data_IF_293277317107
#
_entry.id   IF_293277317107
#
_cell.length_a   1.000
_cell.length_b   1.000
_cell.length_c   1.000
_cell.angle_alpha   90.00
_cell.angle_beta   90.00
_cell.angle_gamma   90.00
#
_symmetry.space_group_name_H-M   'P 1'
#
loop_
_entity.id
_entity.type
_entity.pdbx_description
1 polymer ?
#
# COMPACT_ATOMS: atom_id res chain seq x y z
N UNK A 1 -10.96 33.98 21.85
CA UNK A 1 -10.60 33.50 20.69
C UNK A 1 -11.09 32.10 20.73
N UNK A 2 -11.87 31.95 19.49
CA UNK A 2 -12.24 30.44 19.20
C UNK A 2 -10.95 29.44 19.47
N UNK A 3 -11.10 28.58 19.98
CA UNK A 3 -9.81 27.62 20.13
C UNK A 3 -9.99 26.51 18.60
N UNK A 4 -8.87 26.19 18.58
CA UNK A 4 -8.78 25.38 17.22
C UNK A 4 -8.18 24.35 17.64
N UNK A 5 -8.72 22.83 17.16
CA UNK A 5 -8.34 21.60 16.88
C UNK A 5 -7.08 21.51 16.08
N UNK A 6 -6.14 20.89 16.99
CA UNK A 6 -4.68 20.23 16.24
C UNK A 6 -4.89 18.79 16.54
N UNK A 7 -4.76 17.97 15.50
CA UNK A 7 -4.95 16.56 15.06
C UNK A 7 -3.51 15.49 14.63
N UNK A 8 -3.13 14.85 15.05
CA UNK A 8 -2.07 14.04 14.06
C UNK A 8 -1.56 13.00 14.72
N UNK A 9 -2.63 11.82 13.25
CA UNK A 9 -2.22 10.71 13.35
C UNK A 9 -0.75 10.43 13.11
N UNK A 10 0.10 9.07 13.48
CA UNK A 10 1.43 8.77 13.41
C UNK A 10 1.34 7.26 13.21
N UNK A 11 2.20 6.77 12.32
CA UNK A 11 2.36 5.79 11.89
C UNK A 11 3.54 4.85 13.24
N UNK A 12 2.88 4.44 13.89
CA UNK A 12 3.56 3.45 14.51
C UNK A 12 4.47 2.28 14.18
N UNK A 13 5.82 2.22 14.10
CA UNK A 13 6.79 1.33 14.05
C UNK A 13 7.81 1.60 12.49
N UNK A 14 7.28 2.80 11.95
CA UNK A 14 7.63 3.39 10.94
C UNK A 14 9.62 3.12 11.19
N UNK A 15 10.01 3.71 11.42
CA UNK A 15 11.35 3.82 12.14
C UNK A 15 12.01 2.34 11.87
N UNK A 16 11.67 1.69 12.69
CA UNK A 16 12.52 -0.32 12.32
C UNK A 16 12.05 -0.83 10.60
N UNK A 17 10.60 -0.43 10.24
CA UNK A 17 10.04 -0.70 9.30
C UNK A 17 11.35 -0.41 7.96
N UNK A 18 11.58 1.09 8.06
CA UNK A 18 11.99 1.31 6.85
C UNK A 18 13.72 1.18 7.04
N UNK A 19 14.09 0.75 8.10
CA UNK A 19 15.52 0.31 8.75
C UNK A 19 15.65 -1.34 8.21
N UNK A 20 14.71 -2.07 8.39
CA UNK A 20 15.10 -3.37 7.87
C UNK A 20 13.99 -4.32 6.53
N UNK A 21 14.05 -3.36 5.98
CA UNK A 21 13.00 -3.21 4.98
C UNK A 21 13.92 -2.33 3.58
N UNK A 22 12.74 -3.66 2.22
CA UNK A 22 13.95 -2.80 0.89
C UNK A 22 13.37 -1.50 0.97
N UNK A 23 13.60 -0.43 0.23
CA UNK A 23 13.48 0.86 0.52
C UNK A 23 12.71 1.59 -0.21
N UNK A 24 12.62 0.78 -1.49
CA UNK A 24 11.27 1.00 -2.77
C UNK A 24 10.10 0.89 -2.58
N UNK A 25 9.48 -0.57 -2.02
CA UNK A 25 8.55 -0.85 -1.22
C UNK A 25 8.22 -0.34 -0.08
N UNK A 26 9.23 -0.35 0.94
CA UNK A 26 8.47 0.57 1.93
C UNK A 26 8.35 1.89 1.83
N UNK A 27 8.69 2.78 0.64
CA UNK A 27 8.12 3.99 0.36
C UNK A 27 6.77 4.15 -0.09
N UNK A 28 6.61 3.07 -1.09
CA UNK A 28 5.32 3.18 -1.69
C UNK A 28 4.29 2.53 -0.38
N UNK A 29 4.70 1.28 0.27
CA UNK A 29 3.48 1.63 1.77
C UNK A 29 3.17 2.45 2.33
N UNK A 30 4.32 2.91 2.74
CA UNK A 30 4.08 4.56 3.79
C UNK A 30 3.26 5.64 3.12
N UNK A 31 3.96 5.92 1.90
CA UNK A 31 2.92 6.65 0.90
C UNK A 31 1.40 6.33 0.69
N UNK A 32 0.92 5.27 0.67
CA UNK A 32 -0.47 4.65 0.29
C UNK A 32 -0.88 4.66 1.79
N UNK A 33 -0.57 4.09 2.62
CA UNK A 33 -1.08 4.35 4.39
C UNK A 33 -1.25 5.89 4.66
N UNK A 34 -0.41 6.71 4.32
CA UNK A 34 -0.65 8.46 4.43
C UNK A 34 -1.67 8.80 3.38
N UNK A 35 -1.88 8.13 2.43
CA UNK A 35 -2.75 8.77 1.33
C UNK A 35 -4.57 8.21 1.62
N UNK A 36 -4.49 6.79 2.47
CA UNK A 36 -5.34 6.56 3.47
C UNK A 36 -6.01 7.75 4.29
N UNK A 37 -5.10 7.50 5.41
CA UNK A 37 -5.33 8.54 6.43
C UNK A 37 -6.09 10.00 6.28
N UNK A 38 -5.26 10.58 5.27
CA UNK A 38 -5.60 12.09 4.40
C UNK A 38 -7.31 12.02 3.88
N UNK A 39 -7.49 10.66 3.18
CA UNK A 39 -8.48 10.29 2.68
C UNK A 39 -9.76 10.08 3.74
N UNK A 40 -9.44 9.50 4.99
CA UNK A 40 -10.27 9.46 6.17
C UNK A 40 -10.52 10.41 6.73
N UNK A 41 -10.20 11.72 6.33
CA UNK A 41 -10.72 12.76 7.08
C UNK A 41 -11.65 13.49 6.54
N UNK A 42 -13.01 12.90 7.65
CA UNK A 42 -14.44 13.56 7.58
C UNK A 42 -14.71 14.71 8.35
N UNK A 43 -13.42 15.32 8.77
CA UNK A 43 -14.08 16.58 9.57
C UNK A 43 -13.92 18.11 8.96
N UNK A 44 -13.15 17.95 7.37
CA UNK A 44 -12.69 18.77 6.66
C UNK A 44 -11.41 19.49 7.36
N UNK A 45 -10.35 18.65 8.34
CA UNK A 45 -9.42 19.19 8.72
C UNK A 45 -8.13 19.52 7.59
N UNK A 46 -7.42 20.50 8.11
CA UNK A 46 -6.29 20.91 7.02
C UNK A 46 -5.03 20.50 7.43
N UNK A 47 -4.50 20.17 6.53
CA UNK A 47 -3.56 19.43 6.67
C UNK A 47 -2.22 20.41 6.70
N UNK A 48 -1.90 20.33 7.31
CA UNK A 48 -0.57 21.62 7.75
C UNK A 48 0.88 21.21 7.20
N UNK A 49 1.39 19.48 7.07
CA UNK A 49 2.37 19.10 6.93
C UNK A 49 2.40 17.62 6.86
N UNK A 50 3.56 17.10 6.27
CA UNK A 50 3.36 15.81 6.45
C UNK A 50 5.24 15.73 7.03
N UNK A 51 5.19 14.54 7.83
CA UNK A 51 6.37 14.81 9.22
C UNK A 51 6.94 13.27 9.01
N UNK A 52 6.96 13.08 7.71
CA UNK A 52 7.74 11.32 7.58
C UNK A 52 6.38 10.83 7.92
N UNK A 53 6.44 9.66 8.43
CA UNK A 53 5.19 8.98 9.18
C UNK A 53 3.75 9.63 9.83
N UNK A 54 4.06 10.72 10.27
CA UNK A 54 3.32 11.57 11.08
C UNK A 54 2.40 12.71 9.81
N UNK A 55 0.66 12.63 10.01
CA UNK A 55 0.00 13.88 9.12
C UNK A 55 -0.25 15.01 10.68
N UNK A 56 0.22 16.51 10.39
CA UNK A 56 -0.35 17.59 10.95
C UNK A 56 -1.43 18.05 10.42
N UNK A 57 -2.91 17.94 10.95
CA UNK A 57 -4.06 18.59 10.81
C UNK A 57 -4.12 19.38 11.62
N UNK A 58 -5.03 20.36 11.10
CA UNK A 58 -5.59 21.56 11.99
C UNK A 58 -7.12 21.68 11.65
N UNK A 59 -8.12 22.46 12.73
CA UNK A 59 -9.01 22.94 11.93
C UNK A 59 -9.32 24.49 12.59
N UNK A 60 -9.19 25.26 11.79
CA UNK A 60 -9.10 26.57 12.43
C UNK A 60 -10.26 27.37 13.39
N UNK A 61 -9.93 27.82 14.65
CA UNK A 61 -11.33 28.54 15.30
C UNK A 61 -12.82 27.61 15.41
N UNK A 62 -12.09 26.41 15.44
CA UNK A 62 -13.18 25.28 15.77
C UNK A 62 -12.53 24.09 16.17
N UNK A 63 -13.87 23.51 17.17
CA UNK A 63 -13.35 21.98 17.89
C UNK A 63 -14.97 21.13 17.50
N UNK A 64 -14.61 20.45 16.82
CA UNK A 64 -15.49 19.29 16.90
C UNK A 64 -16.46 18.42 17.88
N UNK A 65 -17.66 18.36 18.00
CA UNK A 65 -18.46 17.74 19.04
C UNK A 65 -17.38 16.26 19.87
N UNK A 66 -17.63 15.89 21.07
CA UNK A 66 -17.14 14.63 21.29
C UNK A 66 -17.61 13.59 20.51
N UNK A 67 -18.66 13.25 20.00
CA UNK A 67 -18.87 12.79 19.18
C UNK A 67 -18.27 12.05 17.89
N UNK A 68 -18.21 13.63 16.84
CA UNK A 68 -17.79 14.00 15.88
C UNK A 68 -16.09 13.49 15.97
N UNK A 69 -15.44 14.33 16.96
CA UNK A 69 -13.93 13.59 17.14
C UNK A 69 -13.62 12.23 17.55
N UNK A 70 -14.66 11.12 18.09
CA UNK A 70 -14.32 9.90 18.25
C UNK A 70 -14.79 8.88 17.27
N UNK A 71 -15.83 9.59 16.38
CA UNK A 71 -16.19 9.09 14.97
C UNK A 71 -15.00 9.07 13.97
N UNK A 72 -14.18 10.56 13.99
CA UNK A 72 -13.04 10.69 12.94
C UNK A 72 -11.99 9.98 13.29
N UNK A 73 -11.40 9.89 14.66
CA UNK A 73 -10.50 8.98 15.39
C UNK A 73 -10.80 7.59 14.61
N UNK A 74 -11.72 6.91 15.50
CA UNK A 74 -12.48 5.74 14.80
C UNK A 74 -12.39 5.51 13.39
N UNK A 75 -13.00 6.29 12.26
CA UNK A 75 -12.67 6.52 11.19
C UNK A 75 -11.33 5.87 10.45
N UNK A 76 -10.48 6.68 11.21
CA UNK A 76 -9.02 6.54 10.64
C UNK A 76 -8.34 5.44 11.16
N UNK A 77 -8.82 4.61 12.20
CA UNK A 77 -8.04 3.51 12.63
C UNK A 77 -8.97 2.16 11.71
N UNK A 78 -10.18 2.44 11.24
CA UNK A 78 -10.50 1.31 10.44
C UNK A 78 -10.00 1.58 8.86
N UNK A 79 -10.18 2.73 8.51
CA UNK A 79 -9.60 2.84 7.45
C UNK A 79 -7.73 2.46 7.47
N UNK A 80 -6.77 2.58 8.19
CA UNK A 80 -5.98 1.77 8.32
C UNK A 80 -5.41 0.60 8.49
N UNK A 81 -6.39 -0.17 9.27
CA UNK A 81 -6.09 -1.64 9.23
C UNK A 81 -7.37 -2.41 8.14
N UNK A 82 -7.97 -2.22 7.50
CA UNK A 82 -8.48 -2.53 6.06
C UNK A 82 -7.84 -2.05 5.40
N UNK A 83 -6.95 -1.09 5.21
CA UNK A 83 -6.19 -0.83 4.13
C UNK A 83 -4.81 -2.29 4.22
N UNK A 84 -4.10 -2.49 5.68
CA UNK A 84 -3.04 -3.14 5.76
C UNK A 84 -3.58 -4.65 5.51
N UNK A 85 -5.28 -4.94 5.88
CA UNK A 85 -5.62 -6.12 5.45
C UNK A 85 -5.48 -6.11 3.79
N UNK A 86 -5.66 -5.16 3.15
CA UNK A 86 -5.80 -5.60 1.61
C UNK A 86 -3.94 -5.82 1.26
N UNK A 87 -3.53 -5.02 2.32
CA UNK A 87 -1.88 -5.68 1.57
C UNK A 87 -1.08 -6.69 1.98
N UNK A 88 -1.81 -7.52 3.12
CA UNK A 88 -1.34 -8.69 3.19
C UNK A 88 -2.12 -10.14 2.25
N UNK A 89 -3.55 -9.59 2.26
CA UNK A 89 -4.12 -10.76 1.90
C UNK A 89 -4.56 -10.42 0.01
N UNK A 90 -4.08 -9.26 -0.60
CA UNK A 90 -3.34 -9.24 -1.91
C UNK A 90 -2.01 -9.39 -2.64
N UNK A 91 -1.05 -9.59 -1.66
CA UNK A 91 0.37 -9.42 -2.03
C UNK A 91 0.56 -10.40 -2.55
N UNK A 92 1.44 -10.37 -3.98
CA UNK A 92 2.73 -10.87 -4.17
C UNK A 92 3.82 -11.00 -3.81
N UNK A 93 4.17 -9.76 -3.79
CA UNK A 93 5.61 -9.65 -3.52
C UNK A 93 5.77 -10.58 -2.08
N UNK A 94 7.13 -11.00 -1.82
CA UNK A 94 7.59 -11.83 -0.94
C UNK A 94 8.41 -11.29 -0.22
N UNK A 95 8.62 -9.68 -0.55
CA UNK A 95 10.07 -8.98 0.14
C UNK A 95 9.45 -8.54 1.64
N UNK A 96 10.47 -8.02 2.37
CA UNK A 96 10.15 -7.56 3.86
C UNK A 96 9.34 -6.94 3.94
N UNK A 97 9.66 -6.02 2.99
CA UNK A 97 8.35 -4.49 3.24
C UNK A 97 7.02 -4.84 3.29
N UNK A 98 6.60 -5.81 2.18
CA UNK A 98 5.39 -6.35 1.85
C UNK A 98 5.15 -7.09 2.76
N UNK A 99 5.63 -7.82 3.62
CA UNK A 99 5.25 -8.89 4.54
C UNK A 99 5.18 -8.34 5.78
N UNK A 100 5.83 -7.35 5.91
CA UNK A 100 5.70 -6.54 7.35
C UNK A 100 5.24 -5.48 7.72
N UNK A 101 4.59 -4.93 6.16
CA UNK A 101 3.82 -3.94 6.58
C UNK A 101 2.34 -4.38 7.31
N UNK A 102 1.88 -5.12 7.69
CA UNK A 102 0.68 -5.62 8.38
C UNK A 102 0.77 -5.42 9.91
N UNK A 103 2.40 -5.50 10.44
CA UNK A 103 2.61 -5.08 11.76
C UNK A 103 2.71 -3.63 11.68
N UNK A 104 2.73 -2.67 11.12
CA UNK A 104 2.45 -1.09 11.50
C UNK A 104 1.10 -0.90 12.39
N UNK A 105 1.42 0.09 13.07
CA UNK A 105 0.56 0.56 13.78
C UNK A 105 0.18 1.87 13.85
N UNK A 106 -1.20 2.34 14.79
CA UNK A 106 -1.72 4.06 14.28
C UNK A 106 -1.52 4.46 16.39
N UNK A 107 -0.85 5.66 16.13
CA UNK A 107 -1.48 6.56 17.05
C UNK A 107 -2.05 7.71 16.55
N UNK A 108 -3.17 8.34 17.01
CA UNK A 108 -3.79 9.74 17.16
C UNK A 108 -3.05 10.30 18.42
N UNK A 109 -2.68 11.50 18.37
CA UNK A 109 -2.88 12.65 19.23
C UNK A 109 -4.14 13.79 18.59
N UNK A 110 -5.05 14.06 19.72
CA UNK A 110 -5.70 15.87 19.58
C UNK A 110 -5.52 16.17 20.48
N UNK A 111 -5.15 17.61 20.30
CA UNK A 111 -5.21 19.15 20.81
C UNK A 111 -5.61 19.94 20.72
N UNK A 112 -6.01 20.91 21.53
CA UNK A 112 -6.66 22.15 21.13
C UNK A 112 -6.03 23.59 22.18
N UNK A 113 -5.94 24.55 21.07
CA UNK A 113 -5.81 25.47 21.62
C UNK A 113 -5.88 26.65 20.53
N UNK A 114 -5.71 28.09 21.21
CA UNK A 114 -5.31 29.20 20.28
C UNK A 114 -4.35 28.90 19.22
N UNK A 115 -4.36 29.17 18.00
CA UNK A 115 -3.43 29.48 16.52
C UNK A 115 -3.31 30.75 16.53
N UNK A 116 -1.78 30.92 16.14
CA UNK A 116 -0.82 31.33 15.30
C UNK A 116 -0.30 31.23 14.07
N UNK A 117 -0.43 31.56 13.05
CA UNK A 117 0.46 31.04 11.64
C UNK A 117 1.18 32.42 11.10
N UNK A 118 2.79 31.52 11.02
CA UNK A 118 3.77 32.46 10.13
C UNK A 118 3.59 31.98 8.36
N UNK A 119 4.02 32.69 7.46
CA UNK A 119 3.85 33.10 6.62
C UNK A 119 5.33 33.08 5.88
N UNK A 120 5.74 31.74 5.27
CA UNK A 120 7.24 31.56 4.44
C UNK A 120 7.01 30.88 2.80
N UNK A 121 7.63 31.98 2.22
CA UNK A 121 7.21 31.85 0.68
C UNK A 121 5.85 31.72 0.16
N UNK A 122 5.01 32.03 0.79
CA UNK A 122 3.56 31.74 0.67
C UNK A 122 2.92 30.57 1.05
N UNK A 123 3.45 29.94 1.53
CA UNK A 123 2.85 29.18 2.55
C UNK A 123 2.42 29.27 4.22
N UNK A 124 1.08 29.44 4.90
CA UNK A 124 0.94 29.32 5.53
C UNK A 124 0.82 28.11 6.88
N UNK A 125 1.43 28.31 8.07
CA UNK A 125 1.72 27.29 8.42
C UNK A 125 1.15 27.95 10.37
N UNK A 126 0.56 26.44 10.63
CA UNK A 126 0.31 26.85 12.09
C UNK A 126 1.24 27.09 13.02
N UNK A 127 1.58 28.25 13.74
CA UNK A 127 2.83 28.20 14.74
C UNK A 127 1.97 28.62 16.39
N UNK A 128 3.09 28.69 17.10
CA UNK A 128 3.02 28.52 18.47
C UNK A 128 3.01 27.51 19.36
N UNK A 129 2.60 28.24 20.64
CA UNK A 129 2.83 27.10 21.88
C UNK A 129 2.16 25.79 21.63
N UNK A 130 0.91 26.09 21.44
CA UNK A 130 0.50 24.95 21.52
C UNK A 130 0.51 23.66 20.16
N UNK A 131 1.37 24.27 19.37
CA UNK A 131 1.64 23.44 18.24
C UNK A 131 2.72 22.38 18.98
N UNK A 132 3.57 23.28 19.77
CA UNK A 132 4.48 22.41 20.29
C UNK A 132 4.39 21.26 21.41
N UNK A 133 3.08 22.10 21.94
CA UNK A 133 2.69 21.01 23.13
C UNK A 133 1.73 19.51 22.59
N UNK A 134 1.09 20.05 20.82
CA UNK A 134 0.62 19.04 20.01
C UNK A 134 1.87 17.81 19.40
N UNK A 135 2.87 18.00 19.30
CA UNK A 135 4.20 17.73 19.10
C UNK A 135 5.06 16.87 20.01
N UNK A 136 4.91 17.96 21.25
CA UNK A 136 5.36 17.01 22.64
C UNK A 136 4.28 15.67 22.87
N UNK A 137 3.43 15.79 22.92
CA UNK A 137 2.21 14.82 22.93
C UNK A 137 2.79 13.50 22.16
N UNK A 138 3.17 13.37 21.29
CA UNK A 138 3.64 12.75 20.03
C UNK A 138 4.87 11.54 21.12
N UNK A 139 5.68 12.50 22.18
CA UNK A 139 6.38 11.95 22.95
C UNK A 139 6.39 11.80 24.53
N UNK A 140 5.31 10.80 24.43
CA UNK A 140 4.49 10.60 25.68
C UNK A 140 4.32 9.29 25.94
N UNK A 141 4.42 8.90 27.32
CA UNK A 141 4.81 8.01 28.13
C UNK A 141 3.62 6.73 27.96
N UNK A 142 2.76 6.74 27.18
CA UNK A 142 1.82 5.54 27.25
C UNK A 142 2.52 4.07 26.38
N UNK A 143 2.50 3.32 27.45
CA UNK A 143 3.12 2.20 26.78
C UNK A 143 2.08 1.66 25.96
N UNK A 144 2.04 1.88 24.36
CA UNK A 144 1.66 1.06 23.22
C UNK A 144 2.01 1.51 22.27
N UNK A 145 1.80 1.30 21.18
CA UNK A 145 1.78 1.76 19.83
C UNK A 145 0.33 2.23 18.95
N UNK A 146 -0.49 1.57 19.72
CA UNK A 146 -1.60 1.63 19.03
C UNK A 146 -2.76 2.06 19.62
N UNK A 147 -2.80 3.31 20.24
CA UNK A 147 -3.80 4.62 20.97
C UNK A 147 -4.65 5.49 20.36
N UNK A 148 -5.16 6.14 20.62
CA UNK A 148 -5.62 7.87 20.50
C UNK A 148 -5.39 8.34 22.22
N UNK A 149 -4.99 9.25 22.23
CA UNK A 149 -4.06 10.28 23.38
C UNK A 149 -4.98 11.63 22.88
N UNK A 150 -6.01 12.45 23.81
CA UNK A 150 -6.43 13.35 23.71
C UNK A 150 -6.14 14.17 25.09
N UNK A 151 -5.89 15.38 24.71
CA UNK A 151 -4.74 16.52 25.70
C UNK A 151 -6.21 16.91 26.79
N UNK A 152 -5.74 16.76 28.14
CA UNK A 152 -6.92 17.02 29.10
C UNK A 152 -7.87 18.43 29.08
N UNK A 153 -6.81 19.34 27.92
CA UNK A 153 -7.45 20.85 27.36
C UNK A 153 -8.48 20.48 26.41
N UNK A 154 -8.19 19.87 25.75
CA UNK A 154 -9.34 19.33 24.64
C UNK A 154 -10.57 18.54 25.07
N UNK A 155 -10.43 17.32 25.83
CA UNK A 155 -11.43 16.93 26.95
C UNK A 155 -12.32 17.29 27.34
N UNK A 156 -11.87 18.49 28.08
CA UNK A 156 -12.48 19.30 28.66
C UNK A 156 -13.65 20.37 27.66
N UNK A 157 -12.77 20.98 26.69
CA UNK A 157 -13.51 21.88 25.44
C UNK A 157 -15.05 20.62 25.28
N UNK A 158 -14.54 19.67 24.91
CA UNK A 158 -15.47 18.45 24.42
C UNK A 158 -16.74 17.82 25.15
N UNK A 159 -15.86 18.54 26.27
CA UNK A 159 -16.70 17.56 27.53
C UNK A 159 -16.82 15.89 27.56
N UNK A 160 -15.26 15.51 27.39
CA UNK A 160 -15.26 14.13 27.21
C UNK A 160 -15.21 13.96 28.51
N UNK A 161 -15.54 12.85 29.35
CA UNK A 161 -15.51 12.61 30.45
C UNK A 161 -14.08 11.65 30.21
N UNK A 162 -13.00 11.54 31.65
CA UNK A 162 -11.61 10.44 31.37
C UNK A 162 -12.35 9.02 31.89
N UNK A 163 -13.33 8.90 32.20
CA UNK A 163 -13.91 7.62 32.82
C UNK A 163 -15.17 6.92 31.10
N UNK A 164 -14.91 8.09 30.09
CA UNK A 164 -15.95 7.71 29.13
C UNK A 164 -15.34 5.68 28.56
N UNK A 165 -16.73 5.34 29.23
CA UNK A 165 -16.04 3.69 27.85
C UNK A 165 -17.24 3.72 26.95
N UNK A 166 -16.96 2.85 25.88
CA UNK A 166 -17.80 2.86 25.00
C UNK A 166 -17.44 1.29 23.86
N UNK A 167 -17.12 0.56 23.54
CA UNK A 167 -16.98 -0.55 22.49
C UNK A 167 -15.64 -0.36 22.35
N UNK A 168 -15.62 0.78 21.91
CA UNK A 168 -13.58 0.64 21.07
C UNK A 168 -12.75 1.53 22.43
N UNK A 169 -13.71 2.29 22.60
CA UNK A 169 -12.65 3.81 23.71
C UNK A 169 -13.24 3.38 25.20
N UNK A 170 -11.58 3.32 25.76
CA UNK A 170 -11.83 2.94 27.19
C UNK A 170 -11.02 3.87 27.73
N UNK A 171 -10.90 4.85 27.91
CA UNK A 171 -10.63 6.62 28.57
C UNK A 171 -9.48 5.87 29.79
N UNK A 172 -8.16 6.49 29.94
CA UNK A 172 -7.58 6.70 30.98
C UNK A 172 -6.91 7.76 31.07
N UNK A 173 -6.50 8.02 32.39
CA UNK A 173 -5.74 9.53 32.69
C UNK A 173 -4.16 9.38 32.59
N UNK A 174 -3.21 9.96 32.17
CA UNK A 174 -2.02 9.97 31.91
C UNK A 174 -1.45 11.66 31.75
N UNK A 175 -0.06 12.06 32.50
CA UNK A 175 0.65 12.66 32.47
C UNK A 175 2.11 12.81 32.09
N UNK A 176 2.71 13.82 31.33
CA UNK A 176 4.27 13.72 31.41
C UNK A 176 4.81 14.83 31.46
N UNK A 177 5.83 15.33 31.64
CA UNK A 177 6.44 16.27 31.99
C UNK A 177 7.21 16.83 30.83
N UNK A 178 7.51 18.02 30.39
CA UNK A 178 8.01 18.18 28.95
C UNK A 178 8.43 19.83 29.94
N UNK A 179 10.02 20.09 29.78
CA UNK A 179 11.06 20.71 30.54
C UNK A 179 10.25 21.31 31.58
N UNK A 180 9.61 22.32 31.73
CA UNK A 180 9.17 22.95 32.74
C UNK A 180 7.36 22.70 33.18
N UNK A 181 7.07 21.97 32.01
CA UNK A 181 5.59 22.00 31.66
C UNK A 181 4.83 20.44 31.81
N UNK A 182 3.80 20.39 32.46
CA UNK A 182 3.18 18.97 32.66
C UNK A 182 1.83 19.36 31.71
N UNK A 183 1.96 18.45 30.63
CA UNK A 183 0.88 18.12 30.06
C UNK A 183 0.18 16.67 30.81
N UNK A 184 -1.27 17.07 30.99
CA UNK A 184 -2.18 15.87 31.45
C UNK A 184 -2.95 15.99 29.94
N UNK A 185 -3.40 14.54 30.13
CA UNK A 185 -4.04 13.73 29.18
C UNK A 185 -4.93 12.70 29.42
N UNK A 186 -5.87 12.28 28.64
CA UNK A 186 -6.22 10.76 28.60
C UNK A 186 -6.49 10.33 26.95
N UNK A 187 -6.34 8.98 27.05
CA UNK A 187 -5.91 7.75 26.06
C UNK A 187 -6.27 6.49 26.44
N UNK A 188 -7.29 6.07 25.01
CA UNK A 188 -7.19 4.43 24.92
C UNK A 188 -6.25 4.06 24.30
N UNK A 189 -6.38 2.51 24.54
CA UNK A 189 -5.68 1.95 23.77
C UNK A 189 -6.78 1.34 22.63
N UNK A 190 -6.62 1.11 21.61
CA UNK A 190 -7.29 0.79 20.26
C UNK A 190 -7.00 -0.81 20.19
N UNK A 191 -8.12 -1.62 20.05
CA UNK A 191 -8.11 -2.96 20.19
C UNK A 191 -8.33 -2.83 18.56
N UNK A 192 -7.59 -3.75 17.68
CA UNK A 192 -7.95 -3.93 16.33
C UNK A 192 -9.58 -4.28 15.86
N UNK A 193 -9.45 -5.71 17.23
CA UNK A 193 -10.67 -6.54 16.70
C UNK A 193 -12.19 -6.05 17.16
N UNK A 194 -11.89 -5.00 17.44
CA UNK A 194 -13.61 -4.01 18.34
C UNK A 194 -13.30 -3.20 17.15
N UNK A 195 -12.36 -3.02 16.34
CA UNK A 195 -13.11 -1.94 14.75
C UNK A 195 -14.15 -2.71 14.01
N UNK A 196 -14.97 -2.26 13.50
CA UNK A 196 -15.97 -2.64 12.32
C UNK A 196 -15.30 -2.72 10.84
N UNK A 197 -14.44 -3.50 10.49
CA UNK A 197 -13.31 -3.87 9.52
C UNK A 197 -14.44 -4.15 8.51
N UNK A 198 -14.31 -3.82 7.11
CA UNK A 198 -15.10 -4.81 5.68
C UNK A 198 -14.80 -5.98 5.96
N UNK A 199 -15.28 -6.85 5.44
CA UNK A 199 -14.39 -8.09 4.67
C UNK A 199 -14.26 -8.07 3.54
N UNK A 200 -13.09 -8.16 3.65
CA UNK A 200 -11.92 -8.23 2.48
C UNK A 200 -12.33 -9.49 2.08
N UNK A 201 -12.84 -9.87 0.62
CA UNK A 201 -12.84 -11.25 -0.13
C UNK A 201 -11.62 -11.95 -0.37
N UNK A 202 -11.45 -12.75 -0.60
CA UNK A 202 -10.56 -13.88 -0.37
C UNK A 202 -10.44 -13.37 -2.32
N UNK A 203 -8.99 -13.02 -2.88
CA UNK A 203 -8.73 -12.93 -4.34
C UNK A 203 -9.08 -14.28 -4.88
N UNK A 204 -9.86 -14.09 -5.95
CA UNK A 204 -10.46 -15.09 -7.14
C UNK A 204 -8.72 -15.84 -7.39
N UNK A 205 -8.88 -17.15 -7.35
CA UNK A 205 -7.74 -17.66 -8.12
C UNK A 205 -8.33 -18.31 -9.51
N UNK A 206 -7.70 -18.06 -10.99
CA UNK A 206 -7.94 -18.62 -11.61
C UNK A 206 -7.84 -20.19 -12.21
N UNK A 207 -8.51 -20.75 -12.41
CA UNK A 207 -8.42 -22.33 -12.91
C UNK A 207 -8.62 -23.02 -14.37
N UNK A 208 -8.04 -24.06 -14.52
CA UNK A 208 -7.85 -24.27 -16.24
C UNK A 208 -8.45 -25.70 -16.62
N UNK A 209 -9.18 -26.33 -16.80
CA UNK A 209 -9.69 -27.39 -16.94
C UNK A 209 -8.53 -28.13 -18.21
N UNK A 210 -7.75 -27.19 -18.71
CA UNK A 210 -7.14 -27.84 -20.10
C UNK A 210 -5.44 -27.25 -19.71
N UNK A 211 -4.32 -27.90 -20.82
CA UNK A 211 -3.62 -27.52 -20.76
C UNK A 211 -3.31 -25.88 -21.14
N UNK A 212 -1.77 -25.24 -21.05
CA UNK A 212 -1.30 -23.93 -21.59
C UNK A 212 -1.16 -24.15 -22.81
N UNK A 213 -1.77 -23.03 -23.55
CA UNK A 213 -1.74 -23.04 -25.21
C UNK A 213 -0.30 -22.98 -25.55
N UNK A 214 0.51 -22.34 -24.85
CA UNK A 214 1.99 -22.05 -24.75
C UNK A 214 2.50 -22.55 -23.33
N UNK A 215 3.97 -23.15 -23.36
CA UNK A 215 4.58 -23.01 -21.96
C UNK A 215 5.88 -22.35 -22.69
N UNK A 216 6.77 -21.45 -21.64
CA UNK A 216 8.33 -21.32 -21.84
C UNK A 216 9.05 -21.50 -20.70
N UNK A 217 10.14 -22.03 -20.66
CA UNK A 217 10.96 -22.13 -19.31
C UNK A 217 12.12 -21.37 -20.08
N UNK A 218 12.71 -21.01 -18.56
CA UNK A 218 14.04 -20.62 -18.54
C UNK A 218 14.38 -20.20 -17.02
N UNK A 219 15.80 -20.77 -16.96
CA UNK A 219 16.62 -20.21 -15.75
C UNK A 219 17.27 -18.98 -15.86
N UNK A 220 16.95 -18.33 -14.54
CA UNK A 220 17.85 -17.03 -14.54
C UNK A 220 18.99 -16.94 -12.95
N UNK A 221 20.22 -16.65 -13.35
CA UNK A 221 21.10 -16.63 -12.45
C UNK A 221 20.98 -15.46 -11.05
N UNK A 222 19.68 -15.30 -10.21
CA UNK A 222 18.70 -14.78 -9.06
C UNK A 222 18.48 -15.73 -8.62
N UNK A 223 17.82 -14.94 -7.33
CA UNK A 223 16.99 -15.45 -6.54
C UNK A 223 15.56 -15.29 -6.71
N UNK A 224 14.41 -16.11 -6.32
CA UNK A 224 13.08 -16.23 -6.82
C UNK A 224 12.21 -14.58 -6.40
N UNK A 225 12.79 -14.42 -5.53
CA UNK A 225 12.50 -12.64 -5.24
C UNK A 225 12.79 -12.03 -5.39
N UNK A 226 13.95 -11.62 -6.10
CA UNK A 226 14.55 -10.87 -6.77
C UNK A 226 13.95 -10.98 -8.67
N UNK A 227 13.27 -12.16 -9.01
CA UNK A 227 13.05 -12.16 -10.34
C UNK A 227 11.55 -11.50 -10.45
N UNK A 228 10.99 -12.10 -9.10
CA UNK A 228 9.34 -11.65 -9.70
C UNK A 228 9.34 -10.45 -9.04
N UNK A 229 10.27 -9.29 -8.50
CA UNK A 229 10.47 -8.20 -8.77
C UNK A 229 10.68 -7.49 -10.56
N UNK A 230 11.51 -8.03 -10.57
CA UNK A 230 11.66 -7.78 -12.36
C UNK A 230 10.41 -8.38 -13.12
N UNK A 231 9.66 -8.85 -12.85
CA UNK A 231 8.44 -9.15 -13.75
C UNK A 231 7.22 -8.50 -13.65
N UNK A 232 6.77 -8.03 -11.69
CA UNK A 232 6.20 -8.07 -11.62
C UNK A 232 5.77 -6.42 -11.17
N UNK A 233 6.84 -5.98 -11.01
CA UNK A 233 6.97 -4.38 -10.42
C UNK A 233 6.84 -3.80 -12.49
N UNK A 234 6.22 -2.79 -12.83
CA UNK A 234 6.02 -2.30 -14.26
C UNK A 234 7.22 -1.25 -14.22
N UNK A 235 7.89 -1.02 -13.48
CA UNK A 235 8.82 0.14 -13.95
C UNK A 235 9.87 -0.69 -14.70
N UNK A 236 9.96 -2.20 -14.69
CA UNK A 236 11.21 -3.05 -15.05
C UNK A 236 10.60 -3.23 -16.85
N UNK A 237 9.10 -3.27 -16.97
CA UNK A 237 8.67 -3.44 -17.93
C UNK A 237 9.11 -3.07 -19.20
N UNK A 238 9.80 -1.70 -19.84
CA UNK A 238 9.68 -1.51 -20.95
C UNK A 238 11.05 -1.77 -21.26
N UNK A 239 12.26 -2.44 -20.35
CA UNK A 239 13.88 -2.92 -20.76
C UNK A 239 13.19 -4.53 -21.12
N UNK A 240 12.51 -4.82 -20.83
CA UNK A 240 12.26 -6.50 -21.11
C UNK A 240 11.02 -6.82 -22.32
N UNK A 241 9.81 -5.94 -22.06
CA UNK A 241 8.97 -6.17 -23.18
C UNK A 241 9.15 -5.31 -24.21
N UNK A 242 8.88 -5.64 -25.30
CA UNK A 242 8.80 -4.74 -26.66
C UNK A 242 7.69 -5.05 -27.58
N UNK A 243 7.68 -3.50 -28.48
CA UNK A 243 6.73 -3.22 -29.66
C UNK A 243 5.42 -2.93 -28.66
N UNK A 244 5.25 -2.45 -27.28
CA UNK A 244 4.57 -1.49 -26.55
C UNK A 244 5.02 -0.21 -26.75
N UNK A 245 4.28 0.84 -27.04
CA UNK A 245 4.78 2.35 -27.12
C UNK A 245 4.70 3.06 -26.02
N UNK A 246 3.74 2.48 -25.00
CA UNK A 246 4.03 3.14 -23.78
C UNK A 246 3.14 2.13 -22.42
N UNK A 247 3.57 1.84 -21.56
CA UNK A 247 2.98 1.25 -20.24
C UNK A 247 2.69 2.55 -18.95
N UNK A 248 1.32 2.66 -19.06
CA UNK A 248 0.56 3.34 -18.00
C UNK A 248 0.08 2.79 -16.58
N UNK A 249 0.64 3.11 -15.78
CA UNK A 249 0.42 2.15 -14.27
C UNK A 249 0.30 3.22 -13.28
N UNK A 250 -0.12 3.09 -11.85
CA UNK A 250 -0.05 3.76 -10.54
C UNK A 250 1.31 3.72 -10.10
N UNK A 251 2.57 4.46 -10.43
CA UNK A 251 3.81 4.24 -10.01
C UNK A 251 3.89 4.58 -8.11
N UNK A 252 3.00 4.87 -7.82
CA UNK A 252 2.66 5.17 -6.23
C UNK A 252 2.13 3.83 -5.25
N UNK A 253 1.99 2.71 -6.29
CA UNK A 253 1.50 1.56 -5.16
C UNK A 253 2.87 0.47 -5.79
N UNK A 254 2.50 -1.00 -4.68
CA UNK A 254 2.99 -1.64 -5.24
C UNK A 254 2.31 -2.60 -5.79
N UNK A 255 2.55 -3.68 -6.76
CA UNK A 255 1.82 -4.45 -7.57
C UNK A 255 0.62 -5.58 -6.70
N UNK A 256 0.00 -5.46 -6.82
CA UNK A 256 -0.80 -7.09 -6.02
C UNK A 256 -1.86 -7.08 -7.06
N UNK A 257 -2.52 -8.20 -6.34
CA UNK A 257 -4.06 -9.06 -6.93
C UNK A 257 -4.82 -8.17 -7.16
N UNK A 258 -5.52 -7.93 -8.50
CA UNK A 258 -6.57 -7.16 -8.91
C UNK A 258 -5.71 -5.58 -9.22
N UNK A 259 -4.81 -5.62 -8.81
CA UNK A 259 -3.68 -4.05 -10.31
C UNK A 259 -4.34 -4.03 -11.02
N UNK A 260 -4.27 -3.15 -11.63
CA UNK A 260 -4.37 -3.22 -13.06
C UNK A 260 -3.54 -2.02 -13.72
N UNK A 261 -3.19 -2.09 -15.30
CA UNK A 261 -2.11 -1.18 -16.23
C UNK A 261 -2.29 -1.14 -17.48
N UNK A 262 -1.90 -0.24 -18.24
CA UNK A 262 -2.31 -0.32 -19.73
C UNK A 262 -1.30 -0.46 -20.69
N UNK A 263 -0.84 -1.29 -21.14
CA UNK A 263 -0.18 -1.47 -22.57
C UNK A 263 -0.23 -0.64 -23.87
N UNK A 264 0.01 0.39 -24.15
CA UNK A 264 -0.55 1.12 -25.39
C UNK A 264 0.37 0.14 -26.57
N UNK A 265 -0.36 -0.54 -27.41
CA UNK A 265 0.12 -1.21 -28.81
C UNK A 265 -0.18 -0.03 -30.26
N UNK A 266 0.11 0.04 -31.24
CA UNK A 266 -0.50 1.22 -32.28
C UNK A 266 -1.63 1.86 -31.37
N UNK A 267 -1.07 2.71 -30.92
CA UNK A 267 -2.27 3.72 -30.20
C UNK A 267 -3.33 2.82 -29.87
N UNK A 268 -3.48 1.97 -29.63
CA UNK A 268 -4.38 1.29 -28.40
C UNK A 268 -4.67 0.53 -27.37
N UNK A 269 -4.81 0.96 -26.24
CA UNK A 269 -4.99 0.67 -25.26
C UNK A 269 -5.35 -1.06 -24.63
N UNK A 270 -4.64 -1.63 -23.82
CA UNK A 270 -4.62 -2.96 -23.52
C UNK A 270 -4.98 -3.13 -22.49
N UNK A 271 -5.83 -3.22 -21.96
CA UNK A 271 -6.17 -3.01 -19.87
C UNK A 271 -5.91 -4.62 -19.21
N UNK A 272 -4.88 -4.35 -18.70
CA UNK A 272 -4.70 -6.53 -17.84
C UNK A 272 -4.75 -5.50 -16.51
N UNK A 273 -5.32 -6.90 -15.74
CA UNK A 273 -5.58 -7.10 -14.48
C UNK A 273 -4.44 -8.42 -13.58
N UNK A 274 -3.90 -7.93 -12.99
CA UNK A 274 -2.93 -8.56 -11.69
C UNK A 274 -3.81 -10.20 -11.23
N UNK A 275 -3.51 -11.12 -11.81
CA UNK A 275 -4.46 -12.13 -11.27
C UNK A 275 -2.92 -13.57 -10.77
N UNK A 276 -3.67 -14.55 -9.84
CA UNK A 276 -3.36 -15.76 -9.93
C UNK A 276 -4.04 -17.28 -10.38
N UNK A 277 -2.98 -18.24 -10.14
CA UNK A 277 -3.46 -19.72 -9.93
C UNK A 277 -3.06 -20.06 -8.84
N UNK A 278 -3.51 -21.58 -8.49
CA UNK A 278 -2.25 -22.18 -7.73
C UNK A 278 -1.46 -22.49 -7.55
N UNK A 279 -0.52 -22.49 -6.69
CA UNK A 279 0.83 -22.73 -6.81
C UNK A 279 1.25 -23.47 -5.90
N UNK A 280 2.76 -24.24 -5.93
CA UNK A 280 3.27 -25.03 -4.64
C UNK A 280 3.51 -24.12 -3.42
N UNK A 281 3.80 -24.51 -2.77
CA UNK A 281 4.10 -23.76 -1.21
C UNK A 281 5.67 -23.06 -1.58
N UNK A 282 6.60 -23.47 -2.46
CA UNK A 282 7.69 -22.88 -2.61
C UNK A 282 8.00 -22.10 -4.02
N UNK A 283 6.67 -21.78 -4.98
CA UNK A 283 6.23 -21.17 -6.21
C UNK A 283 5.69 -20.12 -5.87
N UNK A 284 6.63 -19.01 -6.53
CA UNK A 284 5.82 -17.64 -7.04
C UNK A 284 5.21 -17.15 -7.97
N UNK A 285 4.27 -16.59 -8.16
CA UNK A 285 3.16 -16.63 -8.79
C UNK A 285 2.50 -15.32 -9.25
N UNK A 286 3.23 -14.61 -10.37
CA UNK A 286 2.11 -13.62 -10.68
C UNK A 286 1.81 -13.81 -12.39
N UNK A 287 0.51 -13.40 -12.63
CA UNK A 287 0.02 -13.35 -13.74
C UNK A 287 -0.54 -12.26 -14.07
N UNK A 288 -1.44 -11.99 -15.18
CA UNK A 288 -2.54 -11.29 -15.86
C UNK A 288 -3.24 -11.43 -16.87
N UNK A 289 -4.07 -10.82 -16.54
CA UNK A 289 -5.13 -11.17 -17.52
C UNK A 289 -5.63 -9.80 -18.66
N UNK A 290 -6.03 -10.32 -19.61
CA UNK A 290 -6.89 -8.65 -21.01
C UNK A 290 -7.85 -9.68 -21.42
N UNK A 291 -8.94 -8.87 -21.72
CA UNK A 291 -9.46 -9.47 -22.35
C UNK A 291 -9.78 -7.96 -24.13
N UNK A 292 -8.54 -7.38 -23.74
CA UNK A 292 -8.74 -6.24 -25.01
C UNK A 292 -7.36 -6.77 -26.33
N UNK A 293 -6.94 -7.96 -25.92
CA UNK A 293 -5.64 -8.48 -26.64
C UNK A 293 -6.56 -9.18 -28.18
N UNK A 294 -5.93 -8.53 -29.35
CA UNK A 294 -6.71 -8.71 -30.96
C UNK A 294 -6.38 -10.44 -30.75
N UNK A 295 -7.65 -10.36 -31.54
CA UNK A 295 -7.84 -11.76 -31.63
C UNK A 295 -8.27 -12.75 -30.89
N UNK A 296 -8.05 -12.43 -29.74
CA UNK A 296 -8.61 -13.21 -28.43
C UNK A 296 -9.77 -12.93 -27.78
N UNK A 297 -10.70 -13.56 -27.42
CA UNK A 297 -11.65 -12.99 -26.16
C UNK A 297 -10.67 -12.84 -24.86
N UNK A 298 -9.88 -13.33 -24.75
CA UNK A 298 -9.28 -13.54 -23.40
C UNK A 298 -8.21 -13.93 -23.50
N UNK A 299 -7.10 -13.50 -23.11
CA UNK A 299 -5.79 -13.90 -22.98
C UNK A 299 -5.58 -13.81 -21.03
N UNK A 300 -4.26 -15.02 -21.09
CA UNK A 300 -4.02 -14.92 -19.54
C UNK A 300 -2.95 -15.70 -19.58
N UNK A 301 -1.77 -14.61 -19.12
CA UNK A 301 -0.47 -15.07 -19.27
C UNK A 301 0.20 -15.04 -17.54
N UNK A 302 0.70 -16.16 -17.25
CA UNK A 302 1.55 -16.58 -15.96
C UNK A 302 2.82 -16.77 -15.95
N UNK A 303 3.54 -16.39 -15.01
CA UNK A 303 5.13 -16.36 -14.66
C UNK A 303 5.15 -17.47 -13.61
N UNK A 304 5.35 -18.22 -13.13
CA UNK A 304 5.50 -19.02 -11.94
C UNK A 304 7.07 -19.41 -11.77
N UNK A 305 7.89 -18.89 -10.33
CA UNK A 305 8.83 -19.05 -10.35
C UNK A 305 9.36 -19.63 -8.82
N UNK A 306 9.90 -20.83 -9.91
CA UNK A 306 10.65 -21.91 -8.23
C UNK A 306 11.92 -21.54 -7.82
N UNK A 307 12.36 -21.27 -6.75
CA UNK A 307 13.58 -21.34 -6.55
C UNK A 307 14.41 -22.24 -6.50
N UNK A 308 15.53 -22.01 -7.16
CA UNK A 308 16.69 -23.64 -7.08
C UNK A 308 17.85 -23.31 -6.02
N UNK A 309 17.87 -22.11 -6.04
CA UNK A 309 18.93 -21.72 -4.78
C UNK A 309 18.67 -19.97 -4.13
N UNK A 310 19.83 -19.87 -3.47
CA UNK A 310 19.69 -18.19 -3.21
C UNK A 310 19.91 -17.28 -4.29
N UNK A 311 20.79 -18.21 -5.16
CA UNK A 311 21.22 -17.13 -6.49
C UNK A 311 20.88 -17.67 -7.68
N UNK A 312 20.02 -18.79 -7.88
CA UNK A 312 19.48 -19.07 -8.99
C UNK A 312 18.04 -19.39 -9.04
N UNK A 313 16.78 -19.33 -9.85
CA UNK A 313 15.59 -19.75 -10.05
C UNK A 313 14.99 -20.23 -11.37
N UNK A 314 14.20 -20.45 -11.33
CA UNK A 314 13.86 -21.90 -13.06
C UNK A 314 12.23 -20.71 -13.04
N UNK A 315 12.14 -20.02 -14.14
CA UNK A 315 10.71 -19.48 -14.25
C UNK A 315 10.25 -20.01 -15.31
N UNK A 316 9.17 -20.62 -15.18
CA UNK A 316 8.07 -21.11 -16.28
C UNK A 316 6.44 -19.90 -16.93
N UNK A 317 6.72 -19.67 -18.09
CA UNK A 317 5.96 -18.43 -18.47
C UNK A 317 4.61 -19.35 -19.05
N UNK A 318 3.48 -19.38 -18.93
CA UNK A 318 2.28 -19.72 -19.19
C UNK A 318 1.47 -18.89 -19.78
N UNK A 319 1.07 -19.23 -21.07
CA UNK A 319 -0.24 -18.37 -21.82
C UNK A 319 -1.96 -19.64 -21.99
N UNK A 320 -2.86 -19.19 -21.80
CA UNK A 320 -4.11 -19.49 -21.79
C UNK A 320 -4.95 -18.72 -22.50
N UNK A 321 -5.62 -18.67 -23.53
CA UNK A 321 -6.67 -18.23 -24.33
C UNK A 321 -7.80 -18.50 -24.61
N UNK A 322 -9.00 -18.17 -24.64
CA UNK A 322 -10.11 -19.04 -24.94
C UNK A 322 -10.08 -18.09 -26.24
N UNK A 323 -11.24 -18.39 -27.03
CA UNK A 323 -11.21 -18.45 -28.58
C UNK A 323 -12.90 -18.54 -28.99
N UNK A 324 -13.64 -18.08 -28.52
CA UNK A 324 -15.29 -19.12 -29.10
C UNK A 324 -15.65 -19.10 -30.19
N UNK A 325 -15.51 -18.34 -31.28
CA UNK A 325 -15.61 -18.60 -32.60
C UNK A 325 -14.40 -20.20 -33.13
N UNK A 326 -14.79 -21.28 -33.68
CA UNK A 326 -14.28 -22.09 -34.20
C UNK A 326 -13.30 -21.27 -35.52
N UNK A 327 -13.80 -21.13 -36.19
CA UNK A 327 -12.97 -20.25 -37.58
C UNK A 327 -11.57 -19.51 -36.76
N UNK A 328 -11.90 -18.43 -36.29
CA UNK A 328 -11.04 -17.68 -35.27
C UNK A 328 -9.94 -18.57 -34.57
N UNK A 329 -10.74 -19.75 -33.73
CA UNK A 329 -9.59 -20.24 -32.98
C UNK A 329 -8.47 -21.66 -34.35
N UNK A 330 -9.33 -21.71 -35.45
CA UNK A 330 -8.25 -21.72 -36.38
C UNK A 330 -7.00 -21.11 -36.57
N UNK A 331 -7.17 -19.68 -37.29
CA UNK A 331 -6.81 -18.43 -37.71
C UNK A 331 -5.61 -18.46 -36.37
N UNK A 332 -6.71 -18.38 -35.21
CA UNK A 332 -5.21 -18.08 -34.42
C UNK A 332 -4.09 -18.88 -33.61
N UNK A 333 -4.31 -20.18 -34.12
CA UNK A 333 -3.52 -21.46 -33.65
C UNK A 333 -2.28 -21.53 -35.10
N UNK A 334 -3.02 -21.18 -36.60
CA UNK A 334 -1.60 -20.88 -37.51
C UNK A 334 -0.99 -19.40 -37.12
N UNK A 335 -1.58 -18.47 -36.23
CA UNK A 335 -1.04 -17.17 -37.16
C UNK A 335 -0.37 -16.46 -35.22
N UNK A 336 -1.63 -16.99 -34.71
CA UNK A 336 -1.59 -15.94 -33.56
C UNK A 336 -0.36 -16.27 -32.60
N UNK A 337 -0.43 -17.99 -32.27
CA UNK A 337 0.16 -18.62 -31.46
C UNK A 337 1.80 -18.63 -31.80
N UNK A 338 2.03 -18.66 -33.14
CA UNK A 338 3.42 -18.17 -33.68
C UNK A 338 4.27 -17.12 -33.39
N UNK A 339 3.46 -16.01 -33.23
CA UNK A 339 3.59 -15.05 -32.93
C UNK A 339 4.13 -14.73 -31.22
N UNK A 340 2.61 -15.36 -30.33
CA UNK A 340 3.08 -14.42 -29.21
C UNK A 340 4.18 -15.72 -28.87
N UNK A 341 4.11 -17.14 -28.96
CA UNK A 341 5.27 -18.07 -28.70
C UNK A 341 6.77 -17.10 -29.32
N UNK A 342 6.92 -16.70 -30.19
CA UNK A 342 8.21 -15.71 -30.26
C UNK A 342 8.22 -14.71 -29.77
N UNK A 343 7.16 -14.06 -29.26
CA UNK A 343 7.60 -12.40 -28.76
C UNK A 343 7.62 -12.57 -27.31
N UNK A 344 6.96 -13.89 -26.53
CA UNK A 344 7.27 -14.20 -25.41
C UNK A 344 8.17 -14.80 -25.23
N UNK A 345 8.83 -15.38 -25.82
CA UNK A 345 10.41 -16.22 -25.19
C UNK A 345 11.25 -14.95 -25.78
N UNK A 346 11.55 -14.09 -26.95
CA UNK A 346 12.56 -12.64 -26.75
C UNK A 346 11.95 -11.99 -26.16
N UNK A 347 10.70 -11.75 -24.88
CA UNK A 347 10.88 -10.69 -24.15
C UNK A 347 11.67 -11.92 -22.60
N UNK A 348 11.31 -12.85 -22.55
CA UNK A 348 12.39 -13.48 -21.68
C UNK A 348 13.84 -14.04 -21.97
N UNK A 349 14.20 -13.86 -23.02
CA UNK A 349 15.50 -13.42 -23.30
C UNK A 349 16.60 -12.42 -22.92
N UNK A 350 15.51 -11.03 -23.32
CA UNK A 350 15.87 -9.57 -22.83
C UNK A 350 15.72 -9.66 -21.45
N UNK A 351 15.03 -10.18 -20.34
CA UNK A 351 14.37 -10.18 -19.31
C UNK A 351 15.89 -10.87 -18.60
N UNK A 352 16.52 -12.04 -18.99
CA UNK A 352 17.63 -12.38 -18.46
C UNK A 352 19.00 -11.36 -18.95
N UNK A 353 18.98 -10.79 -19.50
CA UNK A 353 19.79 -9.74 -20.26
C UNK A 353 20.08 -8.75 -19.27
N UNK A 354 18.27 -8.43 -19.12
CA UNK A 354 18.68 -7.12 -18.02
C UNK A 354 19.31 -7.94 -17.19
N UNK A 355 18.84 -8.90 -16.36
CA UNK A 355 19.05 -9.60 -15.07
C UNK A 355 20.40 -9.42 -14.58
N UNK A 356 21.15 -10.19 -15.87
CA UNK A 356 22.72 -10.10 -16.11
C UNK A 356 23.39 -8.99 -15.91
N UNK A 357 22.59 -8.04 -16.61
CA UNK A 357 23.56 -6.81 -16.65
C UNK A 357 23.49 -6.03 -15.41
N UNK A 358 22.16 -6.00 -14.65
CA UNK A 358 22.37 -5.39 -13.27
C UNK A 358 23.32 -6.14 -12.11
N UNK A 359 23.05 -7.39 -12.44
CA UNK A 359 24.18 -8.29 -11.49
C UNK A 359 26.06 -7.70 -11.95
N UNK A 360 26.10 -7.21 -13.08
CA UNK A 360 27.58 -6.96 -13.62
C UNK A 360 27.48 -5.12 -12.89
N UNK A 361 26.20 -4.72 -12.35
CA UNK A 361 27.01 -3.18 -11.76
C UNK A 361 27.22 -3.36 -10.37
N UNK A 362 26.64 -4.73 -9.90
CA UNK A 362 26.46 -4.68 -8.47
C UNK A 362 27.91 -5.12 -7.90
N UNK A 363 28.84 -5.97 -8.78
CA UNK A 363 29.96 -6.94 -8.75
C UNK A 363 30.80 -6.08 -8.61
#
# INVERSE_FOLDING_TARGET
>A
MAKSLLFIPDISGYTKFIQTTEIEHSQHVISELLEVLINANTQNLQLAEIEGDALFFYKENEVPSQEKLLAQIEGMFTAFYSHLQKLERYRICPCNACASAPNLQLKIIAHTGDLSHIEVHGTRKPFGEKVIEAHRLLKNSVDSNNYTLISRSLALEIQLSPYYSSKLFRFRQGSDDYDEKKLDYIYSFIDREQLSLPIIEEPEKISFDRPPNIVLEKSYPVAAESLIEYISNYTYRPYWVKGVDNFEFNENEVTRLGTKHTCVIDGKDLNFTTVTIDAESNELVYGEVTSDAPFLDELNQFFTITPVSETESHLKSTLYWNVKSPVKRFFTNLFVKPVLKKNTGKALDRLLELVKNDLNKVA
#
